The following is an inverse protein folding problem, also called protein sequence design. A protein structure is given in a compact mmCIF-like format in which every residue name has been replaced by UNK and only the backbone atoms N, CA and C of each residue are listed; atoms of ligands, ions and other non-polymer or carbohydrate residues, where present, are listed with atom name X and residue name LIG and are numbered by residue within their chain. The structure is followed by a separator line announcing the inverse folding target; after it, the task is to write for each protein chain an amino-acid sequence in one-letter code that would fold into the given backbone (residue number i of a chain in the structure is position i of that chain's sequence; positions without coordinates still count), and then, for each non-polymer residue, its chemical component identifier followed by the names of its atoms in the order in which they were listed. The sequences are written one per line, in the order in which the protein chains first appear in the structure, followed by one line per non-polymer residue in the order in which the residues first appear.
data_IF_234584334486
#
_entry.id   IF_234584334486
#
_cell.length_a   1.000
_cell.length_b   1.000
_cell.length_c   1.000
_cell.angle_alpha   90.00
_cell.angle_beta   90.00
_cell.angle_gamma   90.00
#
_symmetry.space_group_name_H-M   'P 1'
#
loop_
_entity.id
_entity.type
_entity.pdbx_description
1 polymer ?
#
# COMPACT_ATOMS: atom_id res chain seq x y z
N UNK A 1 13.22 -24.32 -4.58
CA UNK A 1 14.26 -22.93 -4.68
C UNK A 1 13.96 -21.24 -4.61
N UNK A 2 12.78 -20.59 -5.66
CA UNK A 2 12.36 -19.69 -5.14
C UNK A 2 11.50 -19.39 -3.81
N UNK A 3 10.96 -20.70 -3.29
CA UNK A 3 9.93 -20.33 -2.36
C UNK A 3 10.10 -20.74 -1.69
N UNK A 4 11.35 -21.85 -1.28
CA UNK A 4 12.39 -22.27 -0.52
C UNK A 4 13.09 -20.98 0.24
N UNK A 5 13.58 -20.30 -0.78
CA UNK A 5 14.97 -19.34 -0.25
C UNK A 5 13.97 -18.18 0.11
N UNK A 6 12.99 -17.95 -0.05
CA UNK A 6 11.89 -17.19 0.71
C UNK A 6 11.16 -17.68 2.22
N UNK A 7 10.67 -18.57 2.26
CA UNK A 7 10.45 -19.22 3.39
C UNK A 7 11.96 -19.27 4.46
N UNK A 8 13.19 -19.37 3.81
CA UNK A 8 13.96 -19.21 4.36
C UNK A 8 14.81 -17.78 5.49
N UNK A 9 14.85 -16.85 4.19
CA UNK A 9 14.48 -15.60 4.41
C UNK A 9 13.42 -15.02 5.39
N UNK A 10 12.26 -15.15 5.49
CA UNK A 10 10.88 -15.37 6.20
C UNK A 10 11.63 -16.13 7.86
N UNK A 11 12.30 -17.22 8.06
CA UNK A 11 12.75 -17.51 8.83
C UNK A 11 13.29 -16.79 10.30
N UNK A 12 14.45 -16.22 9.39
CA UNK A 12 15.52 -15.00 9.78
C UNK A 12 14.97 -13.89 10.32
N UNK A 13 13.46 -13.59 9.93
CA UNK A 13 13.03 -12.64 10.62
C UNK A 13 12.55 -12.28 11.37
N UNK A 14 11.88 -11.34 12.92
CA UNK A 14 11.56 -11.80 13.75
C UNK A 14 10.18 -12.09 13.91
N UNK A 15 9.22 -12.59 14.59
CA UNK A 15 7.42 -12.87 14.46
C UNK A 15 7.18 -12.29 14.35
N UNK A 16 7.07 -11.21 14.85
CA UNK A 16 6.12 -9.83 14.77
C UNK A 16 6.53 -9.19 13.08
N UNK A 17 7.61 -9.13 12.71
CA UNK A 17 8.05 -8.72 11.47
C UNK A 17 7.44 -9.93 10.45
N UNK A 18 7.41 -11.05 10.55
CA UNK A 18 7.08 -11.98 9.67
C UNK A 18 5.65 -11.60 9.68
N UNK A 19 4.32 -12.18 10.80
CA UNK A 19 3.03 -11.98 10.86
C UNK A 19 2.52 -10.51 10.06
N UNK A 20 3.14 -9.68 10.02
CA UNK A 20 3.39 -7.45 10.10
C UNK A 20 3.34 -8.33 7.91
N UNK A 21 4.41 -8.84 7.54
CA UNK A 21 4.28 -8.43 6.16
C UNK A 21 3.66 -10.12 5.41
N UNK A 22 3.26 -10.60 6.25
CA UNK A 22 2.41 -11.69 5.46
C UNK A 22 0.96 -10.84 5.85
N UNK A 23 0.68 -9.95 6.54
CA UNK A 23 -0.61 -9.33 6.42
C UNK A 23 -0.91 -8.38 5.34
N UNK A 24 0.68 -7.75 5.12
CA UNK A 24 0.67 -6.49 4.32
C UNK A 24 0.49 -7.26 2.92
N UNK A 25 1.22 -8.02 2.90
CA UNK A 25 1.08 -9.41 1.67
C UNK A 25 -0.42 -9.70 0.54
N UNK A 26 -1.27 -9.90 1.72
CA UNK A 26 -2.44 -10.93 1.61
C UNK A 26 -3.57 -9.19 2.12
N UNK A 27 -3.00 -8.36 2.17
CA UNK A 27 -4.06 -6.97 1.87
C UNK A 27 -4.06 -6.43 0.22
N UNK A 28 -2.03 -6.33 -0.57
CA UNK A 28 -2.08 -5.95 -1.21
C UNK A 28 -2.66 -7.15 -2.69
N UNK A 29 -2.48 -8.36 -1.90
CA UNK A 29 -2.87 -8.96 -3.11
C UNK A 29 -4.96 -8.75 -3.44
N UNK A 30 -5.27 -8.51 -1.63
CA UNK A 30 -7.20 -7.87 -2.06
C UNK A 30 -7.14 -6.88 -2.86
N UNK A 31 -6.14 -5.76 -2.50
CA UNK A 31 -6.46 -4.75 -3.62
C UNK A 31 -6.22 -4.47 -4.96
N UNK A 32 -5.35 -5.19 -4.96
CA UNK A 32 -4.61 -5.68 -6.52
C UNK A 32 -5.94 -6.70 -7.64
N UNK A 33 -6.29 -7.65 -6.34
CA UNK A 33 -7.63 -8.15 -7.14
C UNK A 33 -8.78 -7.64 -7.48
N UNK A 34 -9.21 -6.58 -6.27
CA UNK A 34 -10.37 -5.80 -6.27
C UNK A 34 -9.70 -4.83 -7.47
N UNK A 35 -9.13 -4.34 -8.47
CA UNK A 35 -8.36 -3.49 -8.89
C UNK A 35 -8.44 -4.02 -10.33
N UNK A 36 -8.33 -5.16 -10.48
CA UNK A 36 -8.35 -5.94 -11.55
C UNK A 36 -9.82 -6.39 -12.22
N UNK A 37 -10.82 -6.44 -10.90
CA UNK A 37 -12.32 -6.73 -11.08
C UNK A 37 -12.82 -5.26 -11.54
N UNK A 38 -12.43 -4.27 -10.81
CA UNK A 38 -12.57 -2.77 -11.21
C UNK A 38 -12.46 -2.74 -12.74
N UNK A 39 -11.45 -2.87 -13.21
CA UNK A 39 -10.73 -2.84 -14.55
C UNK A 39 -12.00 -3.53 -15.26
N UNK A 40 -12.10 -4.78 -15.42
CA UNK A 40 -13.04 -5.61 -15.67
C UNK A 40 -14.08 -5.13 -16.04
N UNK A 41 -14.75 -4.59 -15.19
CA UNK A 41 -15.94 -3.65 -15.10
C UNK A 41 -16.22 -2.64 -15.95
N UNK A 42 -15.00 -1.93 -15.84
CA UNK A 42 -15.35 -0.39 -16.66
C UNK A 42 -14.93 -1.16 -17.71
N UNK A 43 -14.35 -1.76 -18.84
CA UNK A 43 -13.76 -2.46 -19.74
C UNK A 43 -15.13 -2.68 -20.50
N UNK A 44 -16.37 -3.18 -19.84
CA UNK A 44 -17.30 -3.60 -20.80
C UNK A 44 -18.76 -2.67 -20.15
N UNK A 45 -17.83 -1.28 -19.60
CA UNK A 45 -19.09 -0.03 -19.92
C UNK A 45 -18.89 0.52 -20.97
N UNK A 46 -20.31 0.73 -21.03
CA UNK A 46 -21.08 1.93 -22.47
C UNK A 46 -19.33 3.17 -22.80
N UNK A 47 -19.07 3.21 -24.21
CA UNK A 47 -18.44 4.20 -24.32
C UNK A 47 -18.26 5.88 -23.79
N UNK A 48 -19.98 6.06 -23.32
CA UNK A 48 -19.29 7.34 -22.48
C UNK A 48 -18.66 7.52 -21.22
N UNK A 49 -18.61 6.40 -20.33
CA UNK A 49 -18.62 6.16 -19.24
C UNK A 49 -16.73 6.60 -19.20
N UNK A 50 -16.15 5.62 -19.80
CA UNK A 50 -14.50 5.29 -20.28
C UNK A 50 -14.11 6.93 -20.50
N UNK A 51 -14.85 7.75 -21.10
CA UNK A 51 -14.13 9.31 -21.28
C UNK A 51 -14.43 10.13 -19.79
N UNK A 52 -15.03 9.58 -18.96
CA UNK A 52 -14.85 10.44 -17.63
C UNK A 52 -13.96 9.75 -16.75
N UNK A 53 -13.39 8.86 -16.69
CA UNK A 53 -12.77 8.43 -16.40
C UNK A 53 -11.25 8.38 -16.79
N UNK A 54 -10.34 8.86 -17.03
CA UNK A 54 -8.84 8.86 -17.56
C UNK A 54 -8.88 7.58 -17.50
N UNK A 55 -8.64 6.81 -19.33
CA UNK A 55 -7.73 6.04 -19.03
C UNK A 55 -6.91 4.87 -19.12
N UNK A 56 -5.70 6.48 -18.80
CA UNK A 56 -4.65 6.18 -18.42
C UNK A 56 -4.33 5.82 -17.06
N UNK A 57 -4.84 6.03 -16.05
CA UNK A 57 -4.88 6.20 -14.65
C UNK A 57 -4.97 5.17 -14.25
N UNK A 58 -6.13 4.15 -14.73
CA UNK A 58 -6.70 3.47 -14.13
C UNK A 58 -5.46 1.87 -14.66
N UNK A 59 -4.91 2.22 -16.07
CA UNK A 59 -3.84 1.39 -16.94
C UNK A 59 -2.83 0.84 -15.21
N UNK A 60 -2.31 1.92 -15.20
CA UNK A 60 -1.21 2.58 -14.13
C UNK A 60 -1.15 1.30 -12.77
N UNK A 61 -2.52 1.75 -12.07
CA UNK A 61 -2.68 0.89 -10.53
C UNK A 61 -3.15 -0.86 -11.11
N UNK A 62 -3.28 -1.26 -12.37
CA UNK A 62 -3.32 -2.53 -12.39
C UNK A 62 -1.98 -3.69 -12.27
N UNK A 63 -0.88 -3.15 -12.43
CA UNK A 63 0.26 -3.61 -12.39
C UNK A 63 0.76 -3.80 -10.70
N UNK A 64 1.20 -4.92 -10.66
CA UNK A 64 1.26 -5.28 -9.20
C UNK A 64 2.85 -4.99 -8.92
N UNK A 65 3.26 -4.70 -9.65
CA UNK A 65 5.02 -3.99 -10.02
C UNK A 65 5.13 -2.55 -9.21
N UNK A 66 3.85 -1.46 -9.50
CA UNK A 66 3.70 -0.22 -9.11
C UNK A 66 3.40 -0.80 -7.80
N UNK A 67 2.36 -1.04 -7.37
CA UNK A 67 2.05 -1.41 -5.56
C UNK A 67 3.53 -1.51 -4.64
N UNK A 68 4.31 -2.18 -6.08
CA UNK A 68 5.85 -2.93 -4.91
C UNK A 68 6.49 -2.04 -4.75
N UNK A 69 6.75 -0.99 -5.96
CA UNK A 69 7.60 0.40 -5.98
C UNK A 69 7.19 1.11 -4.76
N UNK A 70 6.10 1.46 -4.65
CA UNK A 70 5.77 1.94 -3.43
C UNK A 70 6.47 1.31 -2.17
N UNK A 71 5.80 -0.13 -2.15
CA UNK A 71 6.10 -0.76 0.04
C UNK A 71 7.61 -1.11 -0.33
N UNK A 72 8.53 -0.97 -1.41
CA UNK A 72 10.09 -1.34 -1.55
C UNK A 72 10.47 -0.26 -0.53
N UNK A 73 9.89 1.03 -1.39
CA UNK A 73 10.50 2.52 0.07
C UNK A 73 10.09 2.44 1.57
N UNK A 74 8.87 1.46 2.03
CA UNK A 74 8.28 1.65 3.14
C UNK A 74 8.85 0.04 4.02
N UNK A 75 9.18 -0.49 3.18
CA UNK A 75 9.66 -1.90 3.78
C UNK A 75 11.00 -2.03 4.17
N UNK A 76 11.71 -1.57 2.83
CA UNK A 76 13.54 -1.56 2.77
C UNK A 76 13.99 -0.41 3.69
N UNK A 77 14.47 -0.53 4.58
CA UNK A 77 15.27 1.15 5.31
C UNK A 77 16.89 0.46 5.10
N UNK A 78 17.89 0.62 4.19
CA UNK A 78 19.41 0.44 3.78
C UNK A 78 19.72 1.27 5.24
N UNK A 79 20.92 0.19 5.86
CA UNK A 79 21.77 1.25 6.60
C UNK A 79 22.24 2.35 5.69
N UNK A 80 22.99 3.92 6.59
CA UNK A 80 23.47 4.65 5.76
C UNK A 80 24.69 4.40 4.72
N UNK A 81 25.67 3.42 4.98
CA UNK A 81 26.59 3.46 4.27
C UNK A 81 25.81 2.19 2.73
N UNK A 82 25.09 2.17 3.03
CA UNK A 82 24.62 0.68 1.63
C UNK A 82 23.68 1.51 0.79
N UNK A 83 23.25 2.47 1.28
CA UNK A 83 22.18 3.55 0.46
C UNK A 83 22.20 3.76 -1.31
N UNK A 84 23.67 4.29 -1.56
CA UNK A 84 23.85 4.18 -3.02
C UNK A 84 23.43 2.57 -3.65
N UNK A 85 24.31 1.62 -2.94
CA UNK A 85 24.07 0.43 -3.64
C UNK A 85 22.70 0.02 -3.48
N UNK A 86 21.50 -0.01 -2.71
CA UNK A 86 20.19 0.35 -2.57
C UNK A 86 19.80 1.31 -3.59
N UNK A 87 20.29 2.58 -3.82
CA UNK A 87 19.72 3.40 -4.84
C UNK A 87 20.11 2.28 -6.27
N UNK A 88 21.05 1.69 -6.75
CA UNK A 88 21.16 1.31 -8.08
C UNK A 88 20.69 -0.40 -8.52
N UNK A 89 19.94 -0.98 -7.21
CA UNK A 89 20.03 -2.13 -6.77
C UNK A 89 18.27 -2.23 -6.81
N UNK A 90 17.95 -1.64 -7.53
CA UNK A 90 15.88 -1.38 -7.89
C UNK A 90 15.44 -2.75 -8.14
N UNK A 91 16.12 -3.14 -9.11
CA UNK A 91 15.47 -4.42 -10.29
C UNK A 91 15.41 -5.61 -8.88
N UNK A 92 16.68 -5.81 -8.44
CA UNK A 92 16.92 -7.10 -7.75
C UNK A 92 15.71 -6.91 -6.89
N UNK A 93 15.78 -5.81 -5.77
CA UNK A 93 14.93 -5.49 -4.86
C UNK A 93 13.40 -5.68 -5.08
N UNK A 94 13.11 -5.36 -6.21
CA UNK A 94 11.63 -5.50 -6.82
C UNK A 94 11.46 -6.71 -6.90
N UNK A 95 12.47 -7.94 -7.77
CA UNK A 95 12.27 -9.05 -7.72
C UNK A 95 12.29 -10.02 -6.54
N UNK A 96 13.14 -9.51 -5.42
CA UNK A 96 12.51 -10.09 -4.05
C UNK A 96 10.92 -9.44 -3.42
N UNK A 97 11.12 -8.81 -3.56
CA UNK A 97 9.80 -8.15 -3.08
C UNK A 97 8.78 -8.80 -3.76
N UNK A 98 9.09 -9.23 -4.77
CA UNK A 98 7.58 -10.46 -5.89
C UNK A 98 7.56 -11.69 -5.17
N UNK A 99 9.22 -12.37 -5.29
CA UNK A 99 8.97 -13.46 -4.57
C UNK A 99 8.05 -13.37 -3.74
N UNK A 100 8.06 -12.42 -2.48
CA UNK A 100 7.79 -12.50 -1.61
C UNK A 100 6.33 -12.54 -1.27
N UNK A 101 5.97 -11.25 -2.33
CA UNK A 101 4.30 -10.96 -2.22
C UNK A 101 4.01 -12.40 -3.16
N UNK A 102 4.20 -12.90 -4.04
CA UNK A 102 3.90 -14.12 -4.42
C UNK A 102 3.48 -15.03 -3.74
N UNK A 103 4.81 -15.18 -2.73
CA UNK A 103 4.73 -16.73 -2.11
C UNK A 103 3.65 -16.41 -0.56
N UNK A 104 3.35 -15.37 -0.20
CA UNK A 104 2.08 -14.86 0.96
C UNK A 104 1.65 -14.55 0.74
N UNK A 105 0.98 -13.81 -0.70
CA UNK A 105 -0.10 -13.50 -1.10
C UNK A 105 -0.91 -14.84 -1.55
N UNK A 106 -0.75 -16.03 -2.06
CA UNK A 106 -1.48 -17.32 -2.73
C UNK A 106 -1.61 -18.28 -1.48
N UNK A 107 -0.88 -18.11 -0.32
CA UNK A 107 -0.23 -19.16 0.79
C UNK A 107 -2.19 -18.87 1.05
N UNK A 108 -3.03 -19.51 1.00
CA UNK A 108 -4.09 -19.66 1.79
C UNK A 108 -3.81 -19.76 3.41
N UNK A 109 -4.29 -18.85 4.04
CA UNK A 109 -4.04 -18.31 5.36
C UNK A 109 -5.36 -19.53 5.89
N UNK A 110 -4.64 -20.38 6.41
CA UNK A 110 -4.77 -20.70 7.77
C UNK A 110 -5.54 -19.76 8.52
N UNK A 111 -6.85 -19.01 8.88
CA UNK A 111 -7.38 -17.87 9.60
C UNK A 111 -7.12 -18.39 10.99
N UNK A 112 -5.63 -18.54 11.29
CA UNK A 112 -5.49 -18.66 13.43
C UNK A 112 -6.30 -17.59 13.73
N UNK A 113 -7.69 -17.52 14.24
CA UNK A 113 -8.70 -16.78 14.97
C UNK A 113 -7.92 -15.48 15.32
N UNK A 114 -7.42 -14.51 14.70
CA UNK A 114 -7.01 -13.30 15.00
C UNK A 114 -8.07 -12.67 16.62
N UNK A 115 -8.12 -13.11 17.43
CA UNK A 115 -8.42 -13.22 19.20
C UNK A 115 -8.47 -11.57 18.94
N UNK A 116 -9.52 -10.78 19.73
CA UNK A 116 -9.81 -9.72 19.48
C UNK A 116 -8.85 -8.64 20.08
N UNK A 117 -7.51 -8.21 19.60
CA UNK A 117 -6.93 -6.86 19.52
C UNK A 117 -7.46 -6.02 19.64
N UNK A 118 -8.09 -5.62 19.92
CA UNK A 118 -8.12 -3.53 20.22
C UNK A 118 -7.34 -3.04 18.79
N UNK A 119 -8.20 -2.69 18.06
CA UNK A 119 -8.07 -1.78 17.21
C UNK A 119 -9.29 -0.55 17.68
N UNK A 120 -9.16 -0.25 19.12
CA UNK A 120 -9.63 1.08 19.60
C UNK A 120 -9.04 2.16 19.28
N UNK A 121 -9.27 2.54 17.90
CA UNK A 121 -9.00 3.82 17.09
C UNK A 121 -10.22 4.47 17.04
N UNK A 122 -9.80 5.76 18.30
CA UNK A 122 -11.31 6.39 18.26
C UNK A 122 -12.24 6.83 16.97
N UNK A 123 -13.18 6.02 16.50
CA UNK A 123 -13.73 6.70 15.54
C UNK A 123 -14.16 8.46 16.08
N UNK A 124 -13.97 9.64 15.49
CA UNK A 124 -14.64 10.72 15.53
C UNK A 124 -15.71 10.63 15.26
N UNK A 125 -17.18 10.31 16.33
CA UNK A 125 -18.13 10.61 15.90
C UNK A 125 -18.76 11.93 16.82
N UNK A 126 -18.33 12.76 15.56
CA UNK A 126 -19.19 14.34 15.87
C UNK A 126 -20.34 14.13 15.03
N UNK A 127 -21.71 13.80 15.85
CA UNK A 127 -22.80 14.21 15.59
C UNK A 127 -23.00 15.29 14.95
N UNK A 128 -23.65 15.49 13.95
CA UNK A 128 -24.91 16.70 13.64
C UNK A 128 -25.54 17.28 14.86
N UNK A 129 -24.85 18.29 15.73
CA UNK A 129 -25.74 18.98 16.28
C UNK A 129 -25.15 20.43 15.98
N UNK A 130 -25.74 21.32 15.71
CA UNK A 130 -25.55 23.00 15.89
C UNK A 130 -24.85 23.13 17.32
N UNK A 131 -23.98 24.28 17.44
CA UNK A 131 -23.43 25.02 17.51
C UNK A 131 -22.75 26.26 17.05
N UNK A 132 -23.37 27.64 17.16
CA UNK A 132 -22.85 28.67 16.45
C UNK A 132 -21.82 29.36 17.13
N UNK A 133 -20.81 29.72 16.63
CA UNK A 133 -19.72 30.23 17.10
C UNK A 133 -18.94 30.82 15.74
N UNK A 134 -18.95 31.72 15.38
CA UNK A 134 -18.68 32.91 14.76
C UNK A 134 -16.54 32.29 15.14
N UNK A 135 -15.68 32.32 13.81
CA UNK A 135 -14.36 32.21 14.31
C UNK A 135 -14.04 32.85 12.65
N UNK A 136 -13.65 34.20 13.06
CA UNK A 136 -13.31 34.78 11.35
C UNK A 136 -11.91 34.18 11.31
N UNK A 137 -11.43 33.64 10.53
CA UNK A 137 -10.34 33.38 9.55
C UNK A 137 -9.47 34.76 9.17
N UNK A 138 -8.88 34.88 9.85
CA UNK A 138 -7.29 36.04 9.18
C UNK A 138 -6.84 35.72 8.64
N UNK A 139 -7.30 35.96 7.04
CA UNK A 139 -6.55 35.72 6.07
C UNK A 139 -5.54 37.18 6.05
N UNK A 140 -4.28 37.39 6.18
CA UNK A 140 -3.34 37.69 5.58
C UNK A 140 -2.37 38.18 6.81
N UNK A 141 -1.03 36.64 6.35
CA UNK A 141 0.06 36.87 6.99
C UNK A 141 1.20 35.56 6.27
N UNK A 142 1.49 36.29 4.59
CA UNK A 142 2.46 35.98 3.98
C UNK A 142 2.71 36.68 2.93
N UNK A 143 3.10 38.10 3.75
CA UNK A 143 3.72 39.09 3.06
C UNK A 143 5.34 38.20 2.71
N UNK A 144 5.14 37.81 1.55
CA UNK A 144 6.80 37.58 0.35
C UNK A 144 7.84 38.57 0.66
N UNK A 145 8.78 38.49 1.29
CA UNK A 145 10.24 38.81 1.01
C UNK A 145 10.84 38.75 -0.60
N UNK A 146 10.55 39.63 -1.12
CA UNK A 146 11.38 39.87 -2.42
C UNK A 146 11.93 41.15 -2.53
N UNK A 147 13.48 40.94 -2.53
CA UNK A 147 14.38 42.02 -2.87
C UNK A 147 14.14 43.67 -2.32
#
# INVERSE_FOLDING_TARGET
ERIETVHLFLAKLPHLHRVCLSHVMKHLDFVWSHQRKLQAYLATEPQELKNATSGSRLQHLCKPNSWLLVFRQILIRPPWPLLTDFAVGLEVHLRALQAVFLTLATTSGDTAPLGPAILNLPLPTKSLAEDSAENRCDVDKYKRRDD
#
